data_IF_814439209574
#
_entry.id   IF_814439209574
#
_cell.length_a   1.000
_cell.length_b   1.000
_cell.length_c   1.000
_cell.angle_alpha   90.00
_cell.angle_beta   90.00
_cell.angle_gamma   90.00
#
_symmetry.space_group_name_H-M   'P 1'
#
loop_
_entity.id
_entity.type
_entity.pdbx_description
1 polymer ?
#
# COMPACT_ATOMS: atom_id res chain seq x y z
N UNK A 1 19.26 6.57 10.95
CA UNK A 1 18.82 4.95 10.79
C UNK A 1 19.10 4.01 10.09
N UNK A 2 19.21 4.92 8.83
CA UNK A 2 19.52 4.22 7.49
C UNK A 2 21.14 3.92 7.92
N UNK A 3 21.96 2.84 6.98
CA UNK A 3 23.33 2.16 7.00
C UNK A 3 23.59 0.83 6.50
N UNK A 4 24.63 1.02 6.39
CA UNK A 4 24.98 -0.58 5.92
C UNK A 4 24.83 -1.42 6.65
N UNK A 5 23.90 -2.71 5.91
CA UNK A 5 24.05 -4.29 6.87
C UNK A 5 24.88 -4.86 8.01
N UNK A 6 24.07 -5.02 8.58
CA UNK A 6 24.80 -5.99 10.06
C UNK A 6 25.74 -4.39 10.81
N UNK A 7 25.51 -3.35 10.49
CA UNK A 7 26.31 -2.50 11.75
C UNK A 7 25.06 -1.91 12.91
N UNK A 8 25.27 -1.22 13.43
CA UNK A 8 24.70 -1.37 14.54
C UNK A 8 24.18 0.27 14.63
N UNK A 9 23.15 0.36 15.11
CA UNK A 9 22.22 1.79 15.44
C UNK A 9 22.12 2.26 16.93
N UNK A 10 22.04 3.15 17.37
CA UNK A 10 21.96 2.75 18.76
C UNK A 10 20.60 4.34 18.58
N UNK A 11 19.63 4.19 18.86
CA UNK A 11 18.35 5.48 19.08
C UNK A 11 17.86 5.71 20.73
N UNK A 12 18.25 6.81 21.07
CA UNK A 12 17.47 7.74 21.72
C UNK A 12 15.83 8.18 21.73
N UNK A 13 15.00 7.14 22.28
CA UNK A 13 13.44 7.46 22.25
C UNK A 13 13.00 8.02 23.34
N UNK A 14 12.44 8.93 23.43
CA UNK A 14 12.30 10.23 24.51
C UNK A 14 10.49 9.40 24.45
N UNK A 15 9.85 8.99 25.98
CA UNK A 15 8.38 8.20 25.85
C UNK A 15 8.07 8.96 27.31
N UNK A 16 6.39 10.04 26.99
CA UNK A 16 6.16 10.68 28.76
C UNK A 16 7.60 11.05 29.83
N UNK A 17 8.63 11.68 29.07
CA UNK A 17 9.56 12.20 29.54
C UNK A 17 10.75 11.73 30.23
N UNK A 18 10.45 9.98 29.85
CA UNK A 18 11.55 9.13 30.13
C UNK A 18 12.44 8.75 28.43
N UNK A 19 14.04 9.05 29.29
CA UNK A 19 14.55 7.92 27.45
C UNK A 19 14.94 7.01 27.85
N UNK A 20 14.55 6.18 26.78
CA UNK A 20 14.86 4.87 26.50
C UNK A 20 15.95 4.80 25.39
N UNK A 21 16.83 3.68 25.56
CA UNK A 21 18.11 3.47 24.45
C UNK A 21 18.31 2.43 24.19
N UNK A 22 17.74 1.98 22.46
CA UNK A 22 17.30 0.97 21.67
C UNK A 22 18.73 1.08 20.91
N UNK A 23 19.80 0.00 21.36
CA UNK A 23 20.38 -0.68 20.02
C UNK A 23 20.36 -1.62 19.29
N UNK A 24 20.08 -1.31 17.91
CA UNK A 24 19.87 -2.78 16.74
C UNK A 24 20.95 -2.88 15.90
N UNK A 25 20.80 -4.24 15.19
CA UNK A 25 21.41 -4.28 13.72
C UNK A 25 20.91 -4.24 12.95
N UNK A 26 21.33 -3.38 11.71
CA UNK A 26 20.55 -3.18 10.77
C UNK A 26 20.80 -4.10 9.43
N UNK A 27 19.42 -4.81 9.14
CA UNK A 27 19.26 -6.00 8.37
C UNK A 27 18.81 -5.38 6.96
N UNK A 28 18.74 -6.19 5.78
CA UNK A 28 18.28 -5.80 4.79
C UNK A 28 16.82 -6.65 5.01
N UNK A 29 15.36 -5.02 5.20
CA UNK A 29 14.45 -5.72 5.76
C UNK A 29 13.86 -5.73 3.76
N UNK A 30 13.25 -7.20 3.47
CA UNK A 30 12.67 -7.52 2.01
C UNK A 30 11.27 -7.18 2.95
N UNK A 31 9.85 -6.06 2.65
CA UNK A 31 8.48 -6.73 2.41
C UNK A 31 8.41 -6.69 1.10
N UNK A 32 7.99 -7.72 1.04
CA UNK A 32 6.68 -7.69 0.16
C UNK A 32 5.72 -6.80 -0.58
N UNK A 33 5.56 -6.28 -1.70
CA UNK A 33 4.89 -4.91 -2.03
C UNK A 33 3.90 -5.77 -2.89
N UNK A 34 3.55 -6.75 -2.91
CA UNK A 34 2.48 -7.56 -3.50
C UNK A 34 1.68 -8.52 -2.40
N UNK A 35 0.76 -8.36 -2.07
CA UNK A 35 -0.42 -9.30 -1.89
C UNK A 35 -1.48 -9.61 -2.64
N UNK A 36 -1.95 -11.07 -2.88
CA UNK A 36 -2.84 -12.06 -3.56
C UNK A 36 -3.78 -12.95 -3.19
N UNK A 37 -4.67 -12.83 -3.45
CA UNK A 37 -5.76 -13.73 -3.27
C UNK A 37 -6.84 -14.00 -4.24
N UNK A 38 -7.90 -15.21 -3.72
CA UNK A 38 -9.44 -14.83 -4.84
C UNK A 38 -10.19 -14.59 -4.10
N UNK A 39 -10.97 -14.18 -3.62
CA UNK A 39 -12.12 -13.27 -2.73
C UNK A 39 -13.28 -13.73 -3.56
N UNK A 40 -13.15 -14.41 -4.34
CA UNK A 40 -14.66 -14.93 -5.27
C UNK A 40 -14.07 -15.92 -6.01
N UNK A 41 -14.91 -16.83 -6.30
CA UNK A 41 -14.31 -18.03 -7.75
C UNK A 41 -13.87 -17.20 -8.99
N UNK A 42 -12.59 -17.67 -9.23
CA UNK A 42 -12.52 -16.97 -10.48
C UNK A 42 -12.43 -15.29 -10.82
N UNK A 43 -12.52 -15.09 -9.71
CA UNK A 43 -11.85 -13.27 -9.20
C UNK A 43 -10.44 -13.33 -8.82
N UNK A 44 -9.25 -13.46 -9.65
CA UNK A 44 -8.28 -12.53 -8.53
C UNK A 44 -8.22 -11.64 -8.15
N UNK A 45 -7.48 -10.96 -7.32
CA UNK A 45 -7.24 -9.32 -6.36
C UNK A 45 -5.66 -9.99 -6.17
N UNK A 46 -5.42 -8.93 -6.79
CA UNK A 46 -3.58 -8.28 -6.22
C UNK A 46 -3.62 -7.10 -5.57
N UNK A 47 -3.00 -6.73 -4.50
CA UNK A 47 -2.71 -5.55 -3.60
C UNK A 47 -1.40 -5.08 -3.99
N UNK A 48 -1.07 -3.93 -4.30
CA UNK A 48 0.21 -3.38 -4.25
C UNK A 48 0.41 -2.01 -3.66
N UNK A 49 1.31 -2.58 -2.74
CA UNK A 49 1.43 -1.50 -1.17
C UNK A 49 1.67 -0.42 -1.52
N UNK A 50 2.62 -0.60 -2.28
CA UNK A 50 4.11 0.58 -3.27
C UNK A 50 4.74 -0.14 -4.19
N UNK A 51 5.73 1.16 -4.82
CA UNK A 51 6.33 0.38 -6.15
C UNK A 51 7.70 0.41 -5.64
N UNK A 52 8.40 -0.74 -5.30
CA UNK A 52 9.70 -0.78 -4.64
C UNK A 52 10.31 -1.86 -6.22
N UNK A 53 11.84 -2.22 -6.04
CA UNK A 53 12.97 -2.64 -6.73
C UNK A 53 12.27 -4.13 -7.25
N UNK A 54 11.42 -4.69 -6.33
CA UNK A 54 10.87 -6.14 -7.30
C UNK A 54 9.55 -6.42 -7.20
N UNK A 55 8.65 -5.26 -6.83
CA UNK A 55 7.27 -4.93 -7.28
C UNK A 55 6.71 -5.62 -8.37
N UNK A 56 7.33 -5.36 -9.56
CA UNK A 56 6.87 -6.00 -11.02
C UNK A 56 7.30 -7.89 -11.19
N UNK A 57 8.27 -8.02 -10.27
CA UNK A 57 8.68 -9.34 -10.27
C UNK A 57 7.68 -9.88 -9.26
N UNK A 58 7.23 -9.54 -8.39
CA UNK A 58 6.33 -10.26 -7.25
C UNK A 58 4.58 -10.03 -8.07
N UNK A 59 3.92 -8.92 -9.02
CA UNK A 59 3.52 -9.34 -9.68
C UNK A 59 3.01 -10.04 -10.57
N UNK A 60 4.14 -10.15 -11.43
CA UNK A 60 3.76 -10.95 -12.17
C UNK A 60 4.28 -12.73 -11.82
N UNK A 61 4.64 -12.50 -10.92
CA UNK A 61 4.60 -14.16 -10.28
C UNK A 61 3.01 -14.20 -9.15
N UNK A 62 2.43 -13.26 -8.83
CA UNK A 62 1.43 -13.36 -8.24
C UNK A 62 -0.11 -13.54 -9.92
N UNK A 63 0.23 -12.57 -10.73
CA UNK A 63 -0.52 -12.82 -11.59
C UNK A 63 -0.57 -14.43 -12.63
N UNK A 64 0.37 -14.82 -12.14
CA UNK A 64 0.81 -16.25 -13.25
C UNK A 64 0.39 -17.13 -12.25
N UNK A 65 0.42 -17.00 -11.34
CA UNK A 65 -0.13 -17.94 -10.11
C UNK A 65 -2.07 -18.25 -10.43
N UNK A 66 -2.67 -16.70 -9.97
CA UNK A 66 -3.88 -16.40 -10.39
C UNK A 66 -4.16 -17.24 -11.61
N UNK A 67 -3.58 -16.97 -12.72
CA UNK A 67 -4.25 -17.35 -13.90
C UNK A 67 -3.93 -19.07 -14.33
N UNK A 68 -2.89 -19.50 -13.44
CA UNK A 68 -2.72 -21.09 -13.58
C UNK A 68 -4.20 -21.77 -12.40
N UNK A 69 -4.33 -21.06 -12.08
CA UNK A 69 -5.64 -21.40 -10.69
C UNK A 69 -6.85 -20.93 -11.61
N UNK A 70 -6.76 -20.62 -12.96
CA UNK A 70 -7.85 -20.72 -13.99
C UNK A 70 -9.25 -19.32 -13.24
N UNK A 71 -8.36 -17.90 -13.19
CA UNK A 71 -9.19 -16.77 -12.75
C UNK A 71 -9.65 -16.32 -13.92
N UNK A 72 -11.03 -15.37 -13.94
CA UNK A 72 -11.23 -15.20 -15.58
C UNK A 72 -11.61 -13.59 -15.55
N UNK A 73 -10.94 -13.12 -14.26
CA UNK A 73 -11.29 -11.57 -13.92
C UNK A 73 -10.14 -11.00 -12.88
N UNK A 74 -9.69 -10.36 -12.70
CA UNK A 74 -8.68 -9.62 -12.05
C UNK A 74 -8.97 -8.03 -11.28
N UNK A 75 -9.10 -8.14 -10.22
CA UNK A 75 -8.39 -6.74 -9.18
C UNK A 75 -7.70 -6.26 -9.30
N UNK A 76 -7.08 -5.05 -9.59
CA UNK A 76 -5.63 -4.78 -8.86
C UNK A 76 -6.42 -3.33 -7.94
N UNK A 77 -5.40 -3.76 -6.69
CA UNK A 77 -5.64 -2.71 -5.45
C UNK A 77 -4.80 -1.73 -5.52
N UNK A 78 -4.51 -0.71 -5.92
CA UNK A 78 -3.31 0.41 -5.36
C UNK A 78 -3.97 1.92 -4.34
N UNK A 79 -5.05 1.31 -3.89
CA UNK A 79 -5.36 2.00 -2.57
C UNK A 79 -4.14 2.21 -1.38
N UNK A 80 -4.48 3.36 -0.93
CA UNK A 80 -3.22 3.97 -0.30
C UNK A 80 -1.85 3.77 -0.48
N UNK A 81 -1.40 3.91 -1.96
CA UNK A 81 -0.51 3.37 -2.82
C UNK A 81 0.36 4.49 -3.14
N UNK A 82 0.94 5.55 -2.04
CA UNK A 82 1.55 7.04 -2.55
C UNK A 82 2.76 6.60 -3.61
N UNK A 83 2.85 5.65 -4.77
CA UNK A 83 3.98 5.60 -5.69
C UNK A 83 5.25 5.01 -5.25
N UNK A 84 5.92 5.45 -5.40
CA UNK A 84 7.36 4.60 -5.36
C UNK A 84 8.39 5.21 -6.62
N UNK A 85 9.48 3.86 -7.01
CA UNK A 85 9.72 3.72 -8.57
C UNK A 85 8.87 3.89 -9.23
N UNK A 86 9.01 4.38 -10.76
CA UNK A 86 8.55 4.99 -11.87
C UNK A 86 8.55 3.16 -12.47
N UNK A 87 10.01 2.98 -12.64
CA UNK A 87 10.08 1.82 -13.34
C UNK A 87 9.32 0.35 -12.71
N UNK A 88 9.29 -0.04 -12.04
CA UNK A 88 8.09 -0.91 -11.55
C UNK A 88 6.97 -0.98 -12.19
N UNK A 89 6.60 0.38 -11.50
CA UNK A 89 5.07 0.77 -12.18
C UNK A 89 4.64 0.67 -13.43
N UNK A 90 5.52 1.06 -14.35
CA UNK A 90 5.63 1.12 -16.24
C UNK A 90 5.76 -0.39 -17.02
N UNK A 91 6.79 -0.92 -15.65
CA UNK A 91 6.85 -2.74 -16.29
C UNK A 91 5.84 -3.24 -15.99
N UNK A 92 5.11 -2.96 -14.57
CA UNK A 92 3.70 -3.71 -14.66
C UNK A 92 2.27 -3.17 -15.40
N UNK A 93 2.70 -1.68 -16.11
CA UNK A 93 1.60 -1.63 -16.68
C UNK A 93 1.66 -2.18 -18.27
N UNK A 94 3.14 -2.28 -18.79
CA UNK A 94 3.18 -3.03 -19.93
C UNK A 94 3.00 -4.09 -20.28
N UNK A 95 2.88 -4.88 -19.16
CA UNK A 95 2.53 -6.38 -19.01
C UNK A 95 0.96 -6.39 -19.45
N UNK A 96 0.80 -5.69 -18.76
CA UNK A 96 -1.27 -5.34 -19.07
C UNK A 96 -1.95 -4.67 -20.60
N UNK A 97 -0.86 -3.55 -20.99
CA UNK A 97 -1.07 -2.72 -21.71
C UNK A 97 -0.88 -3.62 -23.51
N UNK A 98 -1.98 -3.88 -24.42
CA UNK A 98 -1.67 -4.34 -25.73
C UNK A 98 -0.19 -3.56 -26.72
N UNK A 99 0.63 -4.31 -27.36
CA UNK A 99 1.33 -3.81 -27.92
C UNK A 99 1.69 -2.93 -29.18
N UNK A 100 1.92 -1.43 -29.05
CA UNK A 100 2.15 -0.51 -29.07
C UNK A 100 0.92 0.35 -28.56
N UNK A 101 0.74 0.31 -27.43
CA UNK A 101 -0.49 1.22 -26.41
C UNK A 101 1.01 1.85 -25.52
N UNK A 102 0.52 3.45 -25.20
CA UNK A 102 1.35 4.12 -24.38
C UNK A 102 1.50 4.22 -23.47
N UNK A 103 2.22 4.02 -22.47
CA UNK A 103 2.28 3.75 -20.77
C UNK A 103 2.16 5.69 -20.20
N UNK A 104 2.74 6.36 -20.65
CA UNK A 104 3.11 7.51 -20.14
C UNK A 104 3.46 8.46 -21.06
N UNK A 105 3.81 10.05 -20.99
CA UNK A 105 4.47 11.02 -21.66
C UNK A 105 5.37 11.60 -20.50
N UNK A 106 6.58 12.18 -20.95
CA UNK A 106 7.07 12.79 -19.98
C UNK A 106 7.57 14.35 -20.83
N UNK A 107 6.88 15.53 -19.72
CA UNK A 107 6.56 17.16 -20.27
C UNK A 107 7.70 17.61 -19.49
N UNK A 108 8.27 18.64 -20.24
CA UNK A 108 9.03 20.13 -19.27
C UNK A 108 8.78 20.84 -20.48
N UNK A 109 8.21 22.37 -19.70
CA UNK A 109 7.64 23.42 -20.54
C UNK A 109 6.45 23.24 -21.86
N UNK A 110 5.56 22.19 -21.04
CA UNK A 110 4.64 22.19 -22.33
C UNK A 110 5.39 21.74 -23.39
N UNK A 111 6.16 20.80 -23.72
CA UNK A 111 6.77 19.97 -24.59
C UNK A 111 7.11 18.46 -24.18
N UNK A 112 6.67 18.03 -24.98
CA UNK A 112 6.63 16.26 -24.92
C UNK A 112 7.97 16.21 -25.03
N UNK A 113 8.90 15.46 -23.84
CA UNK A 113 10.38 15.68 -24.41
C UNK A 113 10.51 14.21 -24.16
N UNK A 114 9.69 12.83 -24.41
CA UNK A 114 9.40 11.49 -24.49
C UNK A 114 7.97 10.74 -24.03
N UNK A 115 7.79 9.90 -25.39
CA UNK A 115 6.61 9.13 -24.99
C UNK A 115 7.10 7.18 -25.00
N UNK A 116 6.76 7.06 -23.88
CA UNK A 116 7.16 5.38 -23.46
C UNK A 116 5.93 4.78 -23.78
N UNK A 117 6.41 3.93 -25.10
CA UNK A 117 5.54 3.02 -26.10
C UNK A 117 5.44 1.39 -25.13
N UNK A 118 4.54 0.74 -24.88
CA UNK A 118 4.13 -0.14 -24.73
C UNK A 118 5.06 -1.54 -25.91
N UNK A 119 6.11 -2.25 -25.22
CA UNK A 119 6.82 -3.25 -25.92
C UNK A 119 6.60 -4.87 -25.71
N UNK A 120 5.85 -5.10 -24.81
CA UNK A 120 5.45 -6.65 -24.62
C UNK A 120 4.13 -6.91 -25.57
N UNK A 121 4.12 -8.13 -26.09
CA UNK A 121 3.10 -8.25 -26.36
C UNK A 121 1.88 -9.21 -25.47
N UNK A 122 1.11 -8.73 -25.28
CA UNK A 122 0.14 -9.73 -24.25
C UNK A 122 -0.21 -10.59 -24.81
N UNK A 123 -0.25 -11.82 -24.06
CA UNK A 123 -0.77 -13.35 -24.66
C UNK A 123 -2.23 -14.16 -23.82
N UNK A 124 -2.58 -13.41 -22.56
CA UNK A 124 -3.89 -13.65 -22.09
C UNK A 124 -4.29 -12.08 -21.41
N UNK A 125 -5.01 -11.46 -21.55
CA UNK A 125 -6.02 -10.63 -21.04
C UNK A 125 -7.01 -11.09 -20.36
N UNK A 126 -7.44 -10.78 -19.36
CA UNK A 126 -8.59 -10.75 -18.45
C UNK A 126 -8.98 -9.63 -18.28
N UNK A 127 -10.98 -9.23 -17.92
CA UNK A 127 -11.15 -8.04 -17.45
C UNK A 127 -10.62 -7.97 -15.89
N UNK A 128 -10.36 -6.73 -16.61
CA UNK A 128 -9.36 -6.26 -14.82
C UNK A 128 -10.48 -4.71 -14.44
N UNK A 129 -10.70 -4.40 -13.15
CA UNK A 129 -10.59 -3.34 -12.31
C UNK A 129 -9.50 -2.74 -11.11
N UNK A 130 -9.47 -2.08 -11.43
CA UNK A 130 -8.25 -1.18 -10.24
C UNK A 130 -8.93 -0.44 -9.86
N UNK A 131 -8.39 -0.70 -8.24
CA UNK A 131 -9.15 0.08 -7.08
C UNK A 131 -8.74 1.33 -6.41
N UNK A 132 -8.47 2.61 -6.68
CA UNK A 132 -7.78 3.82 -6.40
C UNK A 132 -8.70 4.53 -4.88
N UNK A 133 -7.92 5.23 -4.54
CA UNK A 133 -7.79 6.29 -3.38
C UNK A 133 -7.82 7.53 -3.52
N UNK A 134 -8.02 8.71 -2.77
CA UNK A 134 -7.23 10.17 -2.45
C UNK A 134 -5.61 9.81 -1.92
N UNK A 135 -5.54 8.35 -1.45
CA UNK A 135 -3.64 8.41 -0.98
C UNK A 135 -3.46 7.85 -2.33
N UNK A 136 -3.93 7.38 -3.49
CA UNK A 136 -3.11 6.60 -4.81
C UNK A 136 -1.99 8.03 -5.22
N UNK A 137 -0.71 7.82 -5.53
CA UNK A 137 -0.19 8.85 -5.96
C UNK A 137 1.12 8.82 -6.33
N UNK A 138 1.57 9.64 -7.31
CA UNK A 138 2.76 9.58 -8.32
C UNK A 138 2.87 8.39 -8.88
N UNK A 139 4.04 7.43 -8.96
CA UNK A 139 4.32 6.44 -10.00
C UNK A 139 2.92 5.69 -10.16
N UNK A 140 2.02 5.42 -8.47
CA UNK A 140 0.87 4.85 -8.73
C UNK A 140 -0.19 5.92 -9.45
N UNK A 141 -0.29 6.49 -9.30
CA UNK A 141 -1.57 7.57 -10.51
C UNK A 141 -0.64 7.19 -12.25
N UNK A 142 0.67 7.20 -12.40
CA UNK A 142 1.34 6.65 -13.54
C UNK A 142 0.74 5.13 -14.29
N UNK A 143 0.38 4.47 -13.59
CA UNK A 143 0.41 2.86 -13.40
C UNK A 143 -1.44 3.40 -13.91
N UNK A 144 -2.55 4.13 -13.32
CA UNK A 144 -3.77 3.66 -13.31
C UNK A 144 -3.77 4.36 -15.02
N UNK A 145 -3.34 5.56 -14.58
CA UNK A 145 -3.59 6.45 -15.94
C UNK A 145 -3.39 5.92 -17.16
N UNK A 146 -2.04 4.55 -17.28
CA UNK A 146 -1.82 3.68 -18.54
C UNK A 146 -2.70 2.94 -18.90
N UNK A 147 -3.67 2.52 -17.23
CA UNK A 147 -3.79 1.36 -17.73
C UNK A 147 -5.76 2.04 -17.84
N UNK A 148 -6.13 3.41 -17.70
CA UNK A 148 -7.42 3.78 -17.95
C UNK A 148 -7.36 4.51 -19.33
N UNK A 149 -6.55 4.83 -20.06
CA UNK A 149 -6.33 5.52 -21.10
C UNK A 149 -6.32 4.65 -22.51
N UNK A 150 -5.72 3.28 -22.04
CA UNK A 150 -5.50 2.14 -23.35
C UNK A 150 -6.71 1.65 -23.06
N UNK A 151 -7.88 1.43 -21.99
CA UNK A 151 -9.02 0.98 -21.97
C UNK A 151 -8.85 -0.49 -21.20
N UNK A 152 -7.40 -0.84 -20.85
CA UNK A 152 -7.28 -2.34 -19.93
C UNK A 152 -7.66 -2.14 -18.88
N UNK A 153 -8.64 -1.43 -17.99
CA UNK A 153 -8.86 -1.72 -16.89
C UNK A 153 -10.00 -0.78 -16.70
N UNK A 154 -10.86 -1.01 -15.67
CA UNK A 154 -11.93 -0.21 -15.38
C UNK A 154 -11.26 0.37 -13.88
N UNK A 155 -11.46 1.92 -13.64
CA UNK A 155 -11.00 2.20 -12.45
C UNK A 155 -12.58 2.44 -11.72
N UNK A 156 -12.27 2.31 -10.24
CA UNK A 156 -13.36 2.22 -9.32
C UNK A 156 -12.96 3.01 -8.00
N UNK A 157 -13.02 4.03 -7.53
CA UNK A 157 -12.67 4.46 -6.18
C UNK A 157 -13.20 5.90 -6.26
N UNK A 158 -11.99 6.71 -5.75
CA UNK A 158 -12.16 8.01 -5.23
C UNK A 158 -10.99 8.37 -6.35
N UNK A 159 -10.85 10.09 -6.60
CA UNK A 159 -9.88 10.81 -7.34
C UNK A 159 -8.65 10.77 -6.38
N UNK A 160 -7.42 10.19 -7.21
CA UNK A 160 -6.15 9.91 -6.86
C UNK A 160 -5.39 11.35 -6.39
N UNK A 161 -4.60 11.02 -5.90
CA UNK A 161 -4.00 12.58 -4.76
C UNK A 161 -3.31 13.68 -6.05
N UNK A 162 -3.21 13.25 -7.34
CA UNK A 162 -2.74 14.49 -8.17
C UNK A 162 -1.03 15.22 -7.87
N UNK A 163 -0.34 14.15 -7.79
CA UNK A 163 1.15 14.28 -7.85
C UNK A 163 2.06 13.64 -9.20
N UNK A 164 1.66 14.38 -10.11
CA UNK A 164 2.18 14.44 -11.59
C UNK A 164 3.81 14.57 -12.15
N UNK A 165 4.36 14.48 -10.91
CA UNK A 165 6.28 14.87 -11.13
C UNK A 165 7.16 14.15 -10.80
N UNK A 166 8.00 13.77 -11.41
CA UNK A 166 8.81 13.22 -11.43
C UNK A 166 10.29 13.75 -11.05
N UNK A 167 10.72 13.12 -9.88
CA UNK A 167 11.94 13.86 -9.52
C UNK A 167 13.25 13.66 -9.46
N UNK A 168 14.23 13.61 -9.34
CA UNK A 168 15.44 13.14 -9.48
C UNK A 168 16.85 13.40 -8.59
N UNK A 169 17.33 12.45 -7.61
CA UNK A 169 18.33 12.60 -6.86
C UNK A 169 19.24 13.16 -7.10
N UNK A 170 20.48 13.94 -6.93
CA UNK A 170 21.43 14.16 -7.31
C UNK A 170 22.58 14.61 -6.05
N UNK A 171 23.67 14.02 -6.24
CA UNK A 171 24.88 14.14 -5.26
C UNK A 171 24.77 15.45 -5.52
N UNK A 172 25.86 16.04 -4.43
CA UNK A 172 26.76 17.49 -4.50
C UNK A 172 28.44 16.81 -4.26
N UNK A 173 28.83 17.86 -4.78
CA UNK A 173 30.25 17.48 -4.72
C UNK A 173 31.24 17.33 -2.78
N UNK A 174 30.50 17.54 -2.17
CA UNK A 174 30.48 17.88 -0.87
C UNK A 174 29.91 16.69 -0.22
N UNK A 175 29.36 15.65 -0.73
CA UNK A 175 29.18 14.88 -0.21
C UNK A 175 27.38 15.20 0.36
N UNK A 176 26.74 16.17 -0.05
CA UNK A 176 25.45 15.99 -0.03
C UNK A 176 24.25 15.83 -1.21
N UNK A 177 23.14 15.46 -0.76
CA UNK A 177 22.02 15.33 -1.88
C UNK A 177 20.93 16.39 -1.63
N UNK A 178 20.41 16.79 -3.49
CA UNK A 178 19.65 16.92 -3.82
C UNK A 178 18.46 16.43 -4.24
N UNK A 179 16.82 16.27 -4.22
CA UNK A 179 16.01 16.22 -4.89
C UNK A 179 15.13 17.35 -5.89
N UNK A 180 15.16 16.95 -7.17
CA UNK A 180 14.67 18.23 -7.92
C UNK A 180 13.62 17.71 -8.72
N UNK A 181 12.52 18.29 -8.78
CA UNK A 181 11.62 18.13 -9.74
C UNK A 181 11.42 18.49 -10.91
N UNK A 182 12.15 17.49 -12.20
CA UNK A 182 12.88 17.66 -13.37
C UNK A 182 11.73 17.86 -14.59
N UNK A 183 10.50 17.06 -14.48
CA UNK A 183 9.75 16.81 -15.51
C UNK A 183 8.09 16.49 -14.56
N UNK A 184 7.26 16.77 -16.19
CA UNK A 184 5.42 16.03 -15.22
C UNK A 184 5.27 15.10 -16.21
N UNK A 185 4.79 13.83 -15.75
CA UNK A 185 4.49 12.38 -16.38
C UNK A 185 2.59 12.92 -16.72
N UNK A 186 2.46 12.94 -18.07
CA UNK A 186 0.85 12.67 -18.29
C UNK A 186 0.68 11.45 -18.90
N UNK A 187 -0.46 11.40 -18.75
CA UNK A 187 -1.33 9.72 -18.76
C UNK A 187 -1.01 9.54 -20.88
N UNK A 188 -1.17 8.55 -21.35
CA UNK A 188 -0.95 8.23 -22.70
C UNK A 188 -1.98 9.37 -22.94
N UNK A 189 -3.40 9.52 -23.17
CA UNK A 189 -4.33 10.85 -23.59
C UNK A 189 -3.77 12.11 -23.61
N UNK A 190 -2.51 12.30 -22.75
CA UNK A 190 -2.25 13.33 -22.30
C UNK A 190 -2.59 14.33 -21.08
N UNK A 191 -3.56 13.66 -20.62
CA UNK A 191 -4.42 14.17 -19.43
C UNK A 191 -2.90 14.93 -18.47
N UNK A 192 -3.15 15.94 -17.24
CA UNK A 192 -2.31 15.83 -16.39
C UNK A 192 -2.46 15.70 -15.49
N UNK A 193 -1.96 15.14 -14.37
CA UNK A 193 -1.76 14.35 -13.49
C UNK A 193 -1.67 15.92 -12.06
N UNK A 194 -0.81 16.29 -11.94
CA UNK A 194 -0.10 17.39 -11.02
C UNK A 194 -1.28 18.22 -11.01
N UNK A 195 -1.57 18.22 -10.00
CA UNK A 195 -2.66 19.21 -8.76
C UNK A 195 -4.44 18.45 -9.53
N UNK A 196 -4.44 17.65 -10.12
CA UNK A 196 -5.74 17.14 -10.46
C UNK A 196 -6.13 15.33 -9.80
N UNK A 197 -5.46 14.84 -10.24
CA UNK A 197 -4.88 13.36 -10.32
C UNK A 197 -5.79 12.50 -11.48
N UNK A 198 -5.85 11.23 -11.44
CA UNK A 198 -6.96 10.33 -12.01
C UNK A 198 -8.11 10.07 -11.50
N UNK A 199 -9.07 10.68 -11.81
CA UNK A 199 -10.53 10.55 -11.60
C UNK A 199 -10.95 9.34 -11.95
N UNK A 200 -11.78 8.21 -11.11
CA UNK A 200 -12.32 7.03 -11.73
C UNK A 200 -13.09 6.84 -12.37
N UNK A 201 -13.48 6.18 -13.11
CA UNK A 201 -14.76 5.65 -13.95
C UNK A 201 -16.01 5.55 -13.35
N UNK A 202 -15.71 4.88 -12.38
CA UNK A 202 -17.38 4.55 -11.36
C UNK A 202 -16.07 5.05 -9.63
N UNK A 203 -16.94 6.05 -9.48
CA UNK A 203 -16.67 6.75 -7.87
C UNK A 203 -17.71 5.92 -7.22
N UNK A 204 -16.62 5.37 -6.52
CA UNK A 204 -17.55 4.14 -5.05
C UNK A 204 -16.97 5.40 -3.50
N UNK A 205 -17.52 5.19 -2.57
CA UNK A 205 -17.13 6.16 -1.45
C UNK A 205 -16.62 4.86 -0.31
N UNK A 206 -15.81 4.87 -0.03
CA UNK A 206 -15.09 4.33 1.21
C UNK A 206 -16.02 3.96 2.51
N UNK A 207 -16.67 3.09 2.53
CA UNK A 207 -18.02 2.81 3.40
C UNK A 207 -18.63 3.25 5.07
N UNK A 208 -19.38 4.08 4.99
CA UNK A 208 -19.98 4.92 6.26
C UNK A 208 -19.82 4.56 7.23
N UNK A 209 -18.81 4.75 8.04
CA UNK A 209 -18.44 4.60 9.68
C UNK A 209 -17.98 5.80 9.76
N UNK A 210 -16.65 6.59 9.51
CA UNK A 210 -16.05 7.59 9.70
C UNK A 210 -16.10 8.49 9.44
N UNK A 211 -15.93 9.54 9.44
CA UNK A 211 -15.93 11.14 8.66
C UNK A 211 -14.20 10.60 7.95
N UNK A 212 -13.62 11.77 6.73
CA UNK A 212 -11.94 11.40 6.14
C UNK A 212 -11.60 11.72 7.08
N UNK A 213 -11.87 13.06 7.79
CA UNK A 213 -11.62 13.92 8.86
C UNK A 213 -10.87 13.10 10.12
N UNK A 214 -12.10 12.17 10.23
CA UNK A 214 -11.85 11.43 11.69
C UNK A 214 -10.84 10.00 11.30
N UNK A 215 -10.97 9.64 10.27
CA UNK A 215 -10.27 8.56 9.86
C UNK A 215 -8.76 9.17 10.23
N UNK A 216 -8.29 10.09 9.31
CA UNK A 216 -7.40 10.99 9.18
C UNK A 216 -6.35 11.62 10.63
N UNK A 217 -7.62 11.98 11.32
CA UNK A 217 -7.19 12.52 12.97
C UNK A 217 -6.55 10.39 13.48
N UNK A 218 -7.09 9.86 13.44
CA UNK A 218 -6.72 8.26 14.22
C UNK A 218 -5.33 7.82 13.67
N UNK A 219 -5.53 8.38 12.42
CA UNK A 219 -4.47 7.31 11.62
C UNK A 219 -3.27 8.21 11.74
N UNK A 220 -3.42 9.46 11.66
CA UNK A 220 -2.03 10.33 12.03
C UNK A 220 -1.72 10.40 13.31
N UNK A 221 -1.65 9.47 14.37
CA UNK A 221 -1.30 9.39 15.65
C UNK A 221 -0.86 8.23 15.89
N UNK A 222 -1.18 7.22 15.17
CA UNK A 222 -0.86 5.67 14.97
C UNK A 222 0.90 5.25 14.69
N UNK A 223 1.06 4.52 16.24
CA UNK A 223 2.21 4.07 15.76
C UNK A 223 2.70 3.11 14.89
N UNK A 224 3.71 3.04 14.12
CA UNK A 224 4.05 1.71 12.97
C UNK A 224 3.76 0.32 14.00
N UNK A 225 3.01 -0.51 13.20
CA UNK A 225 3.07 -1.74 13.50
C UNK A 225 3.64 -2.44 12.56
N UNK A 226 4.63 -3.16 12.29
CA UNK A 226 5.59 -3.86 11.56
C UNK A 226 5.69 -5.52 11.72
N UNK A 227 5.58 -6.45 10.68
CA UNK A 227 6.05 -7.76 10.66
C UNK A 227 7.52 -8.56 11.58
N UNK A 228 8.82 -7.34 11.64
CA UNK A 228 9.55 -8.10 11.86
C UNK A 228 10.10 -8.17 13.42
N UNK A 229 9.09 -8.41 14.32
CA UNK A 229 9.40 -9.06 15.38
C UNK A 229 8.15 -9.54 16.24
N UNK A 230 8.71 -10.71 17.21
CA UNK A 230 7.59 -11.22 18.11
C UNK A 230 7.54 -10.71 19.16
N UNK A 231 6.68 -10.09 19.47
CA UNK A 231 6.57 -9.76 21.54
C UNK A 231 5.89 -10.56 22.62
N UNK A 232 6.17 -11.03 23.28
CA UNK A 232 5.95 -11.91 24.18
C UNK A 232 6.14 -10.83 25.53
N UNK A 233 5.29 -11.41 26.87
CA UNK A 233 5.34 -10.45 28.61
C UNK A 233 6.65 -10.18 28.95
N UNK A 234 6.59 -8.99 28.93
CA UNK A 234 7.77 -8.08 29.77
C UNK A 234 8.32 -7.26 28.43
N UNK A 235 8.33 -7.71 27.51
CA UNK A 235 8.81 -6.97 25.98
C UNK A 235 8.31 -5.78 25.97
N UNK A 236 9.25 -4.90 24.99
CA UNK A 236 8.80 -3.18 25.16
C UNK A 236 9.26 -2.95 23.29
N UNK A 237 8.40 -2.29 22.86
CA UNK A 237 8.25 -2.01 21.05
C UNK A 237 7.56 -0.93 20.75
N UNK A 238 7.67 -0.09 19.79
CA UNK A 238 6.88 0.43 19.06
C UNK A 238 5.93 -0.45 18.60
N UNK A 239 5.76 -1.79 17.80
CA UNK A 239 4.86 -2.35 17.27
C UNK A 239 4.21 -2.52 18.66
N UNK A 240 4.06 -2.86 20.12
CA UNK A 240 3.18 -3.06 21.25
C UNK A 240 2.54 -1.77 21.34
N UNK A 241 2.91 -0.44 21.43
CA UNK A 241 2.37 0.76 21.35
C UNK A 241 1.55 0.37 20.48
N UNK A 242 1.80 0.25 19.01
CA UNK A 242 0.89 0.75 17.53
C UNK A 242 -0.18 -0.24 17.72
N UNK A 243 -0.38 -2.03 18.59
CA UNK A 243 -0.74 -2.37 18.74
C UNK A 243 -1.92 -2.37 20.47
N UNK A 244 -1.43 -1.76 20.85
CA UNK A 244 -1.98 -1.11 22.27
C UNK A 244 -3.22 0.08 21.81
N UNK A 245 -2.64 0.91 21.03
CA UNK A 245 -3.52 1.85 20.26
C UNK A 245 -4.44 1.31 19.10
N UNK A 246 -4.30 0.37 18.36
CA UNK A 246 -5.74 -0.19 17.39
C UNK A 246 -6.29 -0.98 18.84
N UNK A 247 -5.96 -1.92 19.25
CA UNK A 247 -6.85 -2.45 20.41
C UNK A 247 -7.80 -1.42 21.28
N UNK A 248 -7.15 -0.34 21.61
CA UNK A 248 -8.09 0.63 22.34
C UNK A 248 -9.37 1.45 21.53
N UNK A 249 -9.20 1.66 20.31
CA UNK A 249 -10.09 1.84 18.95
C UNK A 249 -10.97 0.62 18.61
N UNK A 250 -10.93 -0.56 18.93
CA UNK A 250 -11.19 -1.73 18.84
C UNK A 250 -12.72 -2.13 19.85
N UNK A 251 -12.03 -1.23 21.14
CA UNK A 251 -12.85 -1.51 22.34
C UNK A 251 -12.40 -2.12 23.61
N UNK A 252 -11.37 -2.68 23.32
CA UNK A 252 -10.09 -3.54 24.72
C UNK A 252 -9.52 -2.40 25.53
N UNK A 253 -9.99 -2.61 26.93
CA UNK A 253 -9.69 -2.00 27.89
C UNK A 253 -7.85 -1.87 28.13
N UNK A 254 -7.43 -1.31 26.81
CA UNK A 254 -5.74 -0.85 27.50
C UNK A 254 -5.19 0.63 26.89
N UNK A 255 -4.09 0.72 27.77
CA UNK A 255 -3.47 2.09 27.93
C UNK A 255 -2.49 1.88 27.02
N UNK A 256 -2.16 3.18 25.86
CA UNK A 256 -0.88 2.63 25.25
C UNK A 256 0.29 2.87 25.99
N UNK A 257 1.19 2.08 26.52
CA UNK A 257 2.59 1.96 26.90
C UNK A 257 3.51 1.50 25.97
N UNK A 258 3.59 0.72 24.94
CA UNK A 258 4.15 -0.28 24.59
C UNK A 258 5.40 -0.86 25.18
N UNK A 259 4.43 -1.44 26.03
CA UNK A 259 5.25 -2.75 26.99
C UNK A 259 3.90 -3.93 27.05
N UNK A 260 4.66 -4.79 26.80
CA UNK A 260 3.53 -6.10 26.82
C UNK A 260 3.35 -6.57 28.43
N UNK A 261 2.89 -5.71 29.40
CA UNK A 261 2.17 -5.76 30.62
C UNK A 261 1.60 -7.40 30.78
N UNK A 262 1.16 -7.79 31.89
CA UNK A 262 0.15 -8.42 32.67
C UNK A 262 -1.10 -8.59 31.74
N UNK A 263 -1.69 -7.20 31.94
CA UNK A 263 -2.82 -6.47 31.19
C UNK A 263 -3.20 -6.27 29.72
N UNK A 264 -2.04 -6.26 28.92
CA UNK A 264 -1.69 -6.13 27.24
C UNK A 264 -1.83 -7.34 26.95
N UNK A 265 -0.76 -8.77 27.58
CA UNK A 265 -0.97 -9.86 27.84
C UNK A 265 -2.33 -10.75 27.37
N UNK A 266 -3.55 -10.57 28.74
CA UNK A 266 -4.98 -11.08 28.57
C UNK A 266 -5.64 -10.47 27.72
N UNK A 267 -5.26 -9.27 27.24
CA UNK A 267 -6.08 -8.46 26.18
C UNK A 267 -6.21 -8.95 24.61
N UNK A 268 -4.82 -9.14 24.70
CA UNK A 268 -3.72 -9.97 23.26
C UNK A 268 -4.64 -11.14 23.37
N UNK A 269 -5.02 -11.86 24.03
CA UNK A 269 -5.50 -13.33 24.68
C UNK A 269 -6.83 -13.06 24.01
N UNK A 270 -7.55 -12.23 24.98
CA UNK A 270 -8.98 -11.91 24.14
C UNK A 270 -8.74 -11.72 23.00
N UNK A 271 -8.17 -10.47 22.51
CA UNK A 271 -8.48 -10.27 20.97
C UNK A 271 -8.11 -11.44 20.21
N UNK A 272 -7.19 -12.22 20.66
CA UNK A 272 -7.07 -13.99 19.63
C UNK A 272 -7.74 -14.75 19.86
N UNK A 273 -8.89 -14.99 20.80
CA UNK A 273 -9.93 -15.44 21.03
C UNK A 273 -10.89 -15.31 19.74
N UNK A 274 -11.22 -14.11 19.53
CA UNK A 274 -12.07 -13.47 19.19
C UNK A 274 -12.35 -13.24 17.74
N UNK A 275 -11.00 -13.40 17.42
CA UNK A 275 -10.47 -13.08 15.53
C UNK A 275 -10.24 -14.90 15.72
N UNK A 276 -11.02 -15.66 16.38
CA UNK A 276 -10.43 -17.13 15.81
C UNK A 276 -9.20 -17.61 16.40
N UNK A 277 -8.11 -17.15 16.78
CA UNK A 277 -6.72 -16.96 16.63
C UNK A 277 -6.04 -18.32 18.16
N UNK A 278 -5.43 -18.85 18.29
CA UNK A 278 -4.84 -19.51 19.46
C UNK A 278 -4.65 -18.17 20.41
N UNK A 279 -5.14 -18.37 21.70
CA UNK A 279 -4.97 -17.21 22.67
C UNK A 279 -3.79 -17.48 23.70
N UNK A 280 -2.66 -17.14 23.19
CA UNK A 280 -1.65 -17.56 23.78
C UNK A 280 -0.78 -15.88 24.38
N UNK A 281 -1.69 -15.17 23.84
CA UNK A 281 -0.97 -13.57 24.25
C UNK A 281 0.17 -13.31 23.88
N UNK A 282 0.77 -13.67 23.01
CA UNK A 282 1.48 -13.20 22.14
C UNK A 282 1.26 -12.03 21.36
N UNK A 283 2.40 -11.05 20.90
CA UNK A 283 2.03 -10.21 19.98
C UNK A 283 2.55 -10.90 18.88
N UNK A 284 2.85 -11.98 18.02
CA UNK A 284 3.37 -12.46 16.55
C UNK A 284 2.57 -11.71 15.12
N UNK A 285 3.25 -12.12 14.09
CA UNK A 285 2.98 -11.67 12.38
C UNK A 285 1.44 -11.92 12.68
N UNK A 286 0.72 -13.08 12.64
CA UNK A 286 -0.42 -13.54 12.95
C UNK A 286 -1.60 -12.65 13.35
N UNK A 287 -0.95 -12.56 14.53
CA UNK A 287 -1.89 -11.21 15.70
C UNK A 287 -1.50 -10.26 15.18
N UNK A 288 -0.60 -9.41 14.97
CA UNK A 288 -0.06 -7.97 13.74
C UNK A 288 -1.20 -8.15 13.21
N UNK A 289 -1.39 -9.30 11.72
CA UNK A 289 -2.04 -8.79 10.72
C UNK A 289 -3.60 -9.03 11.05
N UNK A 290 -4.05 -9.82 11.90
CA UNK A 290 -5.52 -9.99 12.25
C UNK A 290 -5.77 -8.71 12.87
N UNK A 291 -5.18 -8.38 13.65
CA UNK A 291 -5.23 -6.58 13.89
C UNK A 291 -5.36 -5.17 13.33
N UNK A 292 -4.41 -5.52 12.15
CA UNK A 292 -4.27 -4.68 11.43
C UNK A 292 -5.52 -4.74 10.41
N UNK A 293 -6.13 -6.07 10.28
CA UNK A 293 -7.53 -6.08 9.48
C UNK A 293 -8.55 -5.69 10.16
N UNK A 294 -8.86 -6.14 11.43
CA UNK A 294 -9.97 -5.67 12.48
C UNK A 294 -9.73 -3.98 12.50
N UNK A 295 -8.02 -2.94 12.69
CA UNK A 295 -8.81 -2.07 13.22
C UNK A 295 -9.12 -1.21 11.07
N UNK A 296 -8.52 -2.04 10.05
CA UNK A 296 -8.90 -1.54 8.84
C UNK A 296 -10.67 -1.55 8.76
N UNK A 297 -11.03 -2.78 9.52
CA UNK A 297 -12.45 -2.86 9.32
C UNK A 297 -13.29 -2.05 10.10
N UNK A 298 -12.70 -1.59 11.65
CA UNK A 298 -13.17 -0.56 12.29
C UNK A 298 -13.41 0.99 11.42
N UNK A 299 -12.17 1.37 10.99
CA UNK A 299 -12.15 2.67 9.87
C UNK A 299 -12.74 3.09 9.36
N UNK A 300 -12.98 1.88 8.51
CA UNK A 300 -14.33 1.75 6.97
C UNK A 300 -14.93 1.42 7.16
N UNK A 301 -15.90 0.47 8.29
CA UNK A 301 -17.30 0.53 8.52
C UNK A 301 -17.67 -1.03 8.69
N UNK A 302 -17.08 -1.41 9.63
CA UNK A 302 -17.94 -2.94 9.50
C UNK A 302 -17.44 -4.09 9.24
N UNK A 303 -16.35 -4.13 7.92
CA UNK A 303 -15.88 -5.60 7.31
C UNK A 303 -16.15 -4.99 5.34
N UNK A 304 -17.33 -4.34 5.71
CA UNK A 304 -17.65 -4.06 4.03
C UNK A 304 -17.05 -3.24 3.42
N UNK A 305 -15.96 -3.87 2.07
CA UNK A 305 -15.26 -2.87 1.47
C UNK A 305 -16.23 -2.68 0.19
N UNK A 306 -17.15 -1.52 0.03
CA UNK A 306 -18.47 -1.38 -0.72
C UNK A 306 -17.31 -0.94 -2.47
N UNK A 307 -16.16 -0.63 -2.25
CA UNK A 307 -15.36 -0.43 -3.48
C UNK A 307 -14.90 -1.48 -4.14
N UNK A 308 -14.54 -2.57 -3.50
CA UNK A 308 -14.58 -4.30 -3.93
C UNK A 308 -15.27 -5.14 -4.09
N UNK A 309 -16.66 -4.67 -3.54
CA UNK A 309 -17.99 -5.33 -3.97
C UNK A 309 -18.26 -4.42 -5.33
N UNK A 310 -18.30 -3.31 -5.28
CA UNK A 310 -18.52 -2.52 -6.90
C UNK A 310 -17.81 -3.21 -7.65
N UNK A 311 -16.48 -3.73 -7.16
CA UNK A 311 -15.05 -4.68 -8.25
C UNK A 311 -15.80 -6.04 -8.63
N UNK A 312 -16.13 -6.59 -7.95
CA UNK A 312 -16.77 -7.77 -8.13
C UNK A 312 -18.01 -7.94 -8.63
N UNK A 313 -19.10 -7.15 -8.00
CA UNK A 313 -20.15 -6.92 -9.02
C UNK A 313 -19.88 -6.13 -10.74
N UNK A 314 -19.08 -5.83 -10.82
CA UNK A 314 -18.90 -5.40 -12.26
C UNK A 314 -18.08 -6.10 -12.99
N UNK A 315 -17.82 -7.63 -12.32
CA UNK A 315 -16.71 -8.53 -13.29
C UNK A 315 -17.56 -9.56 -13.30
N UNK A 316 -18.66 -9.68 -12.21
CA UNK A 316 -19.61 -10.19 -12.30
C UNK A 316 -20.77 -10.68 -13.36
N UNK A 317 -20.80 -9.37 -14.30
CA UNK A 317 -21.44 -9.47 -15.47
C UNK A 317 -21.22 -10.03 -16.84
#
# INVERSE_FOLDING_TARGET
VRGEEGTSVTLTLERAGAFIIYTMTRAMIQTASVYYEEPEEGIGYIRISSFDSNTDDEFASARLTLLNKGIRALIIDVRNNGGGLMSPALTIANQMIPFRGTLAHYERQGRILETVPSTVNQTKAVPTVVLINENTASAAECFVGALQDNNVARIIGRTTYGKGVAQTISSTADGGAYKLSVFYFLTPDQHRIDGVGIVPDQIVHASAGLSEEEIKQITGVLAPMGEAVKYYAGDIGLNVYGAQQRLGHLGYEVSPSGVMDGQTVEIIKEFQADEGLYPYGGLDFTTMNALATAFEAYLFGGGQDLQLEAAIQWLSR
#
